data_IF_223077743458
#
_entry.id   IF_223077743458
#
_cell.length_a   1.000
_cell.length_b   1.000
_cell.length_c   1.000
_cell.angle_alpha   90.00
_cell.angle_beta   90.00
_cell.angle_gamma   90.00
#
_symmetry.space_group_name_H-M   'P 1'
#
loop_
_entity.id
_entity.type
_entity.pdbx_description
1 polymer ?
#
# COMPACT_ATOMS: atom_id res chain seq x y z
N UNK A 1 9.82 8.97 -14.62
CA UNK A 1 8.42 9.22 -14.37
C UNK A 1 7.51 8.48 -13.03
N UNK A 2 8.19 7.07 -13.10
CA UNK A 2 8.22 6.37 -11.59
C UNK A 2 9.06 7.72 -10.52
N UNK A 3 10.65 8.27 -11.19
CA UNK A 3 11.05 8.72 -9.85
C UNK A 3 10.14 10.05 -10.00
N UNK A 4 9.40 10.29 -10.02
CA UNK A 4 8.61 12.16 -9.76
C UNK A 4 7.62 11.00 -8.66
N UNK A 5 6.74 9.65 -9.06
CA UNK A 5 6.09 9.48 -8.09
C UNK A 5 6.73 8.41 -6.69
N UNK A 6 8.02 8.15 -7.08
CA UNK A 6 8.80 7.98 -5.70
C UNK A 6 9.61 9.41 -5.20
N UNK A 7 9.91 10.01 -5.93
CA UNK A 7 10.63 11.76 -5.07
C UNK A 7 9.36 12.38 -4.03
N UNK A 8 8.11 12.15 -4.24
CA UNK A 8 6.85 12.35 -3.48
C UNK A 8 6.52 11.65 -2.51
N UNK A 9 6.38 10.22 -2.82
CA UNK A 9 5.68 9.61 -1.75
C UNK A 9 6.80 8.59 -0.84
N UNK A 10 8.02 8.90 -0.98
CA UNK A 10 8.80 8.51 0.25
C UNK A 10 8.87 7.20 0.86
N UNK A 11 8.93 6.96 1.97
CA UNK A 11 8.86 5.46 2.73
C UNK A 11 7.70 4.77 2.72
N UNK A 12 6.36 5.47 1.90
CA UNK A 12 5.05 4.43 2.00
C UNK A 12 5.05 3.97 0.44
N UNK A 13 5.99 3.41 0.08
CA UNK A 13 5.78 3.08 -1.51
C UNK A 13 7.15 1.74 -1.65
N UNK A 14 6.84 0.74 -1.79
CA UNK A 14 7.57 -0.49 -1.85
C UNK A 14 7.33 -0.70 -3.63
N UNK A 15 8.43 -0.91 -4.03
CA UNK A 15 8.35 -1.58 -5.55
C UNK A 15 9.87 -3.06 -5.77
N UNK A 16 8.74 -3.56 -6.04
CA UNK A 16 9.73 -4.98 -6.50
C UNK A 16 9.37 -5.74 -7.90
N UNK A 17 10.35 -5.86 -8.45
CA UNK A 17 9.98 -6.89 -9.85
C UNK A 17 9.33 -5.98 -10.41
N UNK A 18 8.01 -5.97 -11.27
CA UNK A 18 7.03 -5.11 -11.61
C UNK A 18 5.93 -4.92 -10.84
N UNK A 19 5.88 -4.55 -10.07
CA UNK A 19 5.04 -4.90 -8.36
C UNK A 19 4.66 -3.54 -7.52
N UNK A 20 4.08 -3.00 -7.55
CA UNK A 20 4.19 -1.60 -6.40
C UNK A 20 2.76 -1.99 -5.19
N UNK A 21 3.51 -1.48 -3.99
CA UNK A 21 2.59 -1.36 -3.22
C UNK A 21 2.59 0.05 -2.51
N UNK A 22 1.53 1.18 -2.76
CA UNK A 22 1.36 1.96 -2.13
C UNK A 22 0.68 2.25 -0.46
N UNK A 23 1.31 2.76 0.38
CA UNK A 23 0.26 3.19 1.50
C UNK A 23 0.11 4.48 1.55
N UNK A 24 -1.44 4.77 1.50
CA UNK A 24 -2.03 6.27 1.72
C UNK A 24 -1.93 6.70 3.31
N UNK A 25 -1.50 5.94 3.66
CA UNK A 25 -1.55 6.00 5.37
C UNK A 25 -3.36 6.35 5.98
N UNK A 26 -3.69 7.16 6.67
CA UNK A 26 -4.88 7.63 6.75
C UNK A 26 -5.40 8.44 5.60
N UNK A 27 -6.48 8.05 5.45
CA UNK A 27 -7.16 8.38 4.05
C UNK A 27 -8.89 8.65 4.53
N UNK A 28 -9.17 10.31 3.83
CA UNK A 28 -11.00 10.55 3.87
C UNK A 28 -11.82 9.77 2.85
N UNK A 29 -13.07 10.00 2.96
CA UNK A 29 -13.94 9.73 1.94
C UNK A 29 -13.67 10.26 0.64
N UNK A 30 -13.08 11.27 0.16
CA UNK A 30 -12.41 11.63 -1.11
C UNK A 30 -11.38 10.68 -1.47
N UNK A 31 -10.25 10.31 -0.59
CA UNK A 31 -9.37 10.01 -1.04
C UNK A 31 -9.63 8.46 -1.14
N UNK A 32 -10.87 7.76 -1.07
CA UNK A 32 -11.32 6.46 -1.80
C UNK A 32 -11.71 6.06 -2.80
N UNK A 33 -12.49 7.63 -3.39
CA UNK A 33 -13.13 7.79 -4.47
C UNK A 33 -12.08 7.32 -5.57
N UNK A 34 -10.76 7.97 -5.09
CA UNK A 34 -9.20 8.20 -6.33
C UNK A 34 -8.40 7.10 -6.36
N UNK A 35 -8.66 5.87 -5.35
CA UNK A 35 -8.08 4.81 -5.38
C UNK A 35 -7.95 4.01 -6.16
N UNK A 36 -8.89 3.58 -6.77
CA UNK A 36 -8.96 2.96 -8.15
C UNK A 36 -8.14 3.57 -9.50
N UNK A 37 -8.45 4.86 -9.64
CA UNK A 37 -7.47 5.39 -10.31
C UNK A 37 -6.24 5.43 -10.25
N UNK A 38 -5.94 5.80 -8.71
CA UNK A 38 -4.15 5.51 -8.47
C UNK A 38 -3.51 4.53 -9.22
N UNK A 39 -4.35 2.91 -8.62
CA UNK A 39 -3.95 1.97 -8.96
C UNK A 39 -3.83 1.51 -10.89
N UNK A 40 -5.01 2.70 -11.18
CA UNK A 40 -4.97 2.54 -13.13
C UNK A 40 -3.83 3.19 -13.45
N UNK A 41 -3.23 4.54 -12.67
CA UNK A 41 -2.25 5.16 -12.94
C UNK A 41 -0.60 4.65 -13.07
N UNK A 42 -0.48 3.96 -11.65
CA UNK A 42 0.81 3.13 -12.10
C UNK A 42 1.00 1.81 -12.69
N UNK A 43 -0.57 0.59 -13.11
CA UNK A 43 -0.21 0.02 -14.00
C UNK A 43 -0.35 0.51 -15.08
N UNK A 44 -0.43 1.69 -15.65
CA UNK A 44 -0.49 2.50 -16.78
C UNK A 44 1.18 2.58 -16.86
N UNK A 45 2.38 2.08 -16.40
CA UNK A 45 3.58 2.88 -16.33
C UNK A 45 4.01 1.34 -16.98
N UNK A 46 5.27 1.38 -17.73
CA UNK A 46 5.46 0.80 -18.40
C UNK A 46 6.32 -0.51 -18.03
N UNK A 47 6.41 -0.27 -16.49
CA UNK A 47 7.46 -1.38 -15.80
C UNK A 47 6.44 -2.16 -14.43
N UNK A 48 5.40 -1.39 -14.69
CA UNK A 48 4.22 -2.45 -13.89
C UNK A 48 3.38 -3.13 -13.87
N UNK A 49 3.36 -4.14 -13.94
CA UNK A 49 2.43 -5.31 -14.18
C UNK A 49 1.52 -5.35 -13.00
N UNK A 50 1.89 -4.52 -11.91
CA UNK A 50 0.52 -5.55 -10.58
C UNK A 50 0.86 -3.76 -9.65
N UNK A 51 -0.21 -3.17 -9.32
CA UNK A 51 -0.34 -2.09 -8.25
C UNK A 51 -1.06 -2.74 -7.43
N UNK A 52 -0.89 -2.51 -5.55
CA UNK A 52 -1.75 -2.37 -4.92
C UNK A 52 -1.43 -0.88 -4.07
N UNK A 53 -2.62 -0.43 -3.73
CA UNK A 53 -2.77 0.67 -2.85
C UNK A 53 -3.94 0.38 -1.89
N UNK A 54 -2.95 0.80 -0.51
CA UNK A 54 -4.06 0.66 0.61
C UNK A 54 -3.97 2.24 1.09
N UNK A 55 -5.23 2.10 2.34
CA UNK A 55 -5.20 3.08 3.22
C UNK A 55 -6.21 3.26 4.86
N UNK A 56 -6.18 3.41 5.70
CA UNK A 56 -6.74 3.22 6.99
C UNK A 56 -8.04 4.69 7.00
N UNK A 57 -9.23 4.18 7.07
CA UNK A 57 -10.46 5.10 7.31
C UNK A 57 -11.19 4.62 8.09
N UNK A 58 -11.80 4.77 9.03
CA UNK A 58 -12.56 4.40 10.29
C UNK A 58 -12.47 3.18 10.47
N UNK A 59 -11.38 3.05 10.86
CA UNK A 59 -10.95 1.78 11.87
C UNK A 59 -10.64 0.43 10.27
N UNK A 60 -10.95 0.49 9.33
CA UNK A 60 -11.15 -0.24 8.23
C UNK A 60 -9.69 0.22 7.40
N UNK A 61 -8.94 -0.76 7.09
CA UNK A 61 -7.85 -0.79 5.78
C UNK A 61 -8.86 -1.14 4.64
N UNK A 62 -9.22 0.29 3.78
CA UNK A 62 -8.64 -0.40 2.59
C UNK A 62 -8.18 -0.90 1.19
N UNK A 63 -8.26 -1.88 0.61
CA UNK A 63 -6.88 -2.18 0.03
C UNK A 63 -7.73 -2.24 -1.99
N UNK A 64 -6.63 -1.85 -3.13
CA UNK A 64 -7.52 -1.74 -3.96
C UNK A 64 -6.15 -2.04 -4.59
N UNK A 65 -6.39 -3.28 -5.47
CA UNK A 65 -5.42 -3.55 -6.67
C UNK A 65 -6.27 -3.77 -7.77
N UNK A 66 -4.98 -4.29 -8.93
CA UNK A 66 -4.86 -4.80 -10.38
C UNK A 66 -3.56 -5.23 -10.69
N UNK A 67 -3.51 -6.10 -11.11
CA UNK A 67 -2.57 -6.92 -11.74
C UNK A 67 -2.77 -7.69 -13.00
N UNK A 68 -1.38 -8.01 -13.59
CA UNK A 68 -2.03 -8.83 -15.20
C UNK A 68 -2.45 -10.08 -14.73
N UNK A 69 -2.26 -10.96 -13.58
CA UNK A 69 -3.01 -11.49 -13.52
C UNK A 69 -3.98 -11.34 -12.13
N UNK A 70 -5.23 -10.57 -12.26
CA UNK A 70 -6.22 -10.19 -11.37
C UNK A 70 -6.46 -11.51 -10.42
N UNK A 71 -6.65 -12.26 -10.80
CA UNK A 71 -7.07 -13.84 -10.38
C UNK A 71 -6.02 -13.96 -9.08
N UNK A 72 -4.67 -14.09 -9.57
CA UNK A 72 -3.91 -14.31 -8.66
C UNK A 72 -3.70 -13.14 -7.21
N UNK A 73 -4.04 -12.12 -7.31
CA UNK A 73 -4.31 -11.13 -6.86
C UNK A 73 -5.66 -11.12 -5.88
N UNK A 74 -6.62 -11.55 -6.36
CA UNK A 74 -7.94 -12.31 -5.79
C UNK A 74 -7.87 -12.88 -5.02
N UNK A 75 -7.15 -14.09 -4.73
CA UNK A 75 -6.64 -15.64 -4.01
C UNK A 75 -5.82 -15.12 -3.26
N UNK A 76 -4.78 -14.48 -3.22
CA UNK A 76 -4.10 -13.48 -2.12
C UNK A 76 -5.18 -13.01 -0.95
N UNK A 77 -5.34 -11.89 -1.30
CA UNK A 77 -6.42 -11.01 -0.59
C UNK A 77 -7.20 -12.21 0.05
N UNK A 78 -8.02 -13.06 -0.41
CA UNK A 78 -8.60 -14.02 0.08
C UNK A 78 -8.20 -14.84 0.90
N UNK A 79 -7.07 -15.31 0.85
CA UNK A 79 -6.36 -16.23 1.58
C UNK A 79 -6.16 -15.87 2.68
N UNK A 80 -6.25 -14.35 2.96
CA UNK A 80 -5.03 -13.63 3.79
C UNK A 80 -6.42 -12.74 4.58
N UNK A 81 -7.49 -11.91 3.91
CA UNK A 81 -8.16 -11.14 4.55
C UNK A 81 -9.79 -11.58 4.69
N UNK A 82 -10.46 -12.54 3.68
CA UNK A 82 -11.58 -13.03 3.48
C UNK A 82 -12.20 -13.61 4.97
N UNK A 83 -11.73 -13.63 5.82
CA UNK A 83 -12.11 -14.24 7.16
C UNK A 83 -12.20 -13.20 8.12
N UNK A 84 -11.56 -11.97 7.74
CA UNK A 84 -11.97 -10.61 8.51
C UNK A 84 -12.54 -9.61 7.89
N UNK A 85 -12.60 -9.29 6.94
CA UNK A 85 -13.79 -8.26 5.90
C UNK A 85 -13.85 -8.72 4.91
N UNK A 86 -14.46 -7.75 3.89
CA UNK A 86 -14.86 -8.40 2.30
C UNK A 86 -13.85 -8.05 1.31
N UNK A 87 -14.25 -9.14 0.68
CA UNK A 87 -12.99 -9.04 -0.52
C UNK A 87 -14.20 -8.98 -1.80
N UNK A 88 -13.79 -8.39 -3.01
CA UNK A 88 -14.75 -8.21 -3.65
C UNK A 88 -14.34 -7.79 -5.28
N UNK A 89 -14.40 -8.55 -6.22
CA UNK A 89 -13.96 -8.38 -7.59
C UNK A 89 -14.59 -7.62 -8.46
N UNK A 90 -14.17 -6.10 -9.12
CA UNK A 90 -15.26 -5.44 -9.99
C UNK A 90 -14.20 -4.49 -10.84
N UNK A 91 -14.75 -4.70 -12.06
CA UNK A 91 -14.07 -3.59 -13.14
C UNK A 91 -12.85 -4.17 -13.46
N UNK A 92 -12.08 -5.03 -13.31
CA UNK A 92 -10.85 -5.47 -13.23
C UNK A 92 -9.76 -5.56 -12.02
N UNK A 93 -10.44 -4.91 -10.84
CA UNK A 93 -10.02 -4.50 -9.75
C UNK A 93 -10.54 -5.46 -8.58
N UNK A 94 -9.43 -5.58 -7.80
CA UNK A 94 -9.53 -6.51 -6.61
C UNK A 94 -9.91 -5.31 -5.70
N UNK A 95 -10.38 -5.18 -4.59
CA UNK A 95 -11.05 -4.59 -3.43
C UNK A 95 -10.75 -4.83 -2.07
N UNK A 96 -10.70 -4.85 -0.89
CA UNK A 96 -11.32 -5.55 0.02
C UNK A 96 -10.67 -4.18 1.14
N UNK A 97 -11.69 -5.16 1.73
CA UNK A 97 -12.28 -3.83 3.46
C UNK A 97 -11.86 -4.81 4.43
N UNK A 98 -11.06 -4.38 5.70
CA UNK A 98 -10.26 -5.14 6.23
C UNK A 98 -10.74 -4.76 8.11
N UNK A 99 -11.44 -4.90 8.60
CA UNK A 99 -11.71 -3.95 9.96
C UNK A 99 -10.20 -4.29 10.78
N UNK A 100 -9.67 -3.18 11.28
CA UNK A 100 -8.88 -3.36 12.26
C UNK A 100 -8.95 -3.89 13.37
N UNK A 101 -10.40 -4.20 14.25
CA UNK A 101 -10.24 -4.60 15.32
C UNK A 101 -9.75 -4.27 16.64
N UNK A 102 -9.16 -4.89 17.34
CA UNK A 102 -7.93 -4.52 18.51
C UNK A 102 -7.36 -3.35 17.99
N UNK A 103 -7.01 -3.81 17.01
CA UNK A 103 -5.62 -2.83 16.43
C UNK A 103 -5.63 -1.39 16.59
N UNK A 104 -7.11 -0.92 16.54
CA UNK A 104 -7.12 0.41 16.54
C UNK A 104 -6.66 1.38 17.79
N UNK A 105 -6.23 0.43 19.10
CA UNK A 105 -6.15 0.64 20.33
C UNK A 105 -4.39 1.45 20.11
N UNK A 106 -3.80 1.04 19.19
CA UNK A 106 -2.35 1.15 18.99
C UNK A 106 -2.61 2.85 18.63
N UNK A 107 -1.23 3.22 19.34
CA UNK A 107 -0.96 4.94 18.49
C UNK A 107 -1.22 4.85 17.08
N UNK A 108 -1.31 5.91 16.43
CA UNK A 108 -1.45 6.46 15.05
C UNK A 108 -0.21 5.23 14.46
N UNK A 109 1.17 6.12 14.94
CA UNK A 109 2.28 5.67 14.30
C UNK A 109 2.38 3.75 14.30
N UNK A 110 2.13 3.26 15.28
CA UNK A 110 2.12 2.07 15.87
C UNK A 110 1.27 0.81 14.96
N UNK A 111 -0.02 1.34 14.60
CA UNK A 111 -1.12 1.24 13.58
C UNK A 111 -0.40 1.30 12.08
N UNK A 112 -0.23 2.15 12.11
CA UNK A 112 0.32 2.16 10.45
C UNK A 112 1.43 1.21 10.05
N UNK A 113 2.51 1.22 11.01
CA UNK A 113 3.64 0.49 10.95
C UNK A 113 2.87 -1.20 11.29
N UNK A 114 1.94 -1.63 11.73
CA UNK A 114 1.59 -2.59 11.95
C UNK A 114 0.84 -2.96 10.48
N UNK A 115 -0.11 -2.52 9.48
CA UNK A 115 -0.39 -2.28 8.54
C UNK A 115 0.23 -2.58 7.54
N UNK A 116 1.54 -1.83 7.68
CA UNK A 116 2.44 -1.90 6.57
C UNK A 116 3.29 -3.07 6.65
N UNK A 117 3.51 -3.21 7.48
CA UNK A 117 4.33 -4.76 7.98
C UNK A 117 3.55 -6.07 7.55
N UNK A 118 2.33 -6.11 8.00
CA UNK A 118 0.90 -6.88 7.01
C UNK A 118 1.20 -6.87 6.01
N UNK A 119 0.89 -5.61 5.25
CA UNK A 119 0.69 -5.45 3.54
C UNK A 119 2.33 -5.84 2.86
N UNK A 120 3.61 -5.42 3.46
CA UNK A 120 4.39 -6.40 2.75
C UNK A 120 4.74 -7.61 3.19
N UNK A 121 4.35 -8.27 3.97
CA UNK A 121 3.97 -9.53 4.31
C UNK A 121 3.41 -10.88 3.07
N UNK A 122 1.89 -10.02 3.02
CA UNK A 122 0.82 -10.70 2.19
C UNK A 122 1.28 -10.66 0.88
N UNK A 123 1.76 -9.42 0.35
CA UNK A 123 2.21 -9.34 -1.11
C UNK A 123 3.36 -9.54 -1.51
N UNK A 124 4.69 -9.48 -0.30
CA UNK A 124 5.65 -10.05 -0.99
C UNK A 124 6.15 -10.88 -0.44
N UNK A 125 6.10 -12.19 0.29
CA UNK A 125 6.40 -12.73 1.28
C UNK A 125 7.88 -13.22 0.77
N UNK A 126 8.56 -13.60 1.82
CA UNK A 126 9.91 -14.44 1.73
C UNK A 126 11.17 -13.14 1.67
N UNK A 127 10.94 -11.85 1.22
CA UNK A 127 12.12 -10.97 1.46
C UNK A 127 11.24 -9.69 2.12
N UNK A 128 11.34 -10.03 3.59
CA UNK A 128 11.27 -8.82 4.16
C UNK A 128 12.56 -7.70 4.39
N UNK A 129 12.22 -6.25 4.52
CA UNK A 129 13.21 -5.60 4.49
C UNK A 129 13.90 -5.49 5.82
N UNK A 130 15.26 -5.27 6.17
CA UNK A 130 15.33 -5.29 7.57
C UNK A 130 15.08 -3.64 8.09
N UNK A 131 15.03 -3.79 9.27
CA UNK A 131 14.00 -2.86 9.95
C UNK A 131 14.32 -1.22 9.73
N UNK A 132 15.95 -2.02 9.71
CA UNK A 132 16.76 -0.26 9.42
C UNK A 132 16.30 0.73 8.52
N UNK A 133 16.43 -0.11 7.19
CA UNK A 133 16.73 0.82 6.06
C UNK A 133 15.28 1.89 5.39
N UNK A 134 14.07 2.10 5.95
CA UNK A 134 13.50 2.69 5.97
C UNK A 134 13.16 3.96 6.85
N UNK A 135 13.86 3.73 7.76
CA UNK A 135 14.01 4.97 8.95
C UNK A 135 15.63 5.41 8.80
N UNK A 136 16.61 4.81 8.16
CA UNK A 136 17.85 5.46 7.70
C UNK A 136 17.53 6.37 5.98
N UNK A 137 16.62 6.18 5.42
CA UNK A 137 16.09 6.92 4.42
C UNK A 137 15.72 8.46 4.79
N UNK A 138 15.09 8.39 6.00
CA UNK A 138 14.12 9.49 6.25
C UNK A 138 14.87 10.51 6.95
N UNK A 139 16.01 10.63 7.61
CA UNK A 139 16.98 11.63 7.57
C UNK A 139 18.30 11.97 6.66
N UNK A 140 17.87 10.97 5.91
CA UNK A 140 18.77 11.49 4.51
C UNK A 140 17.91 12.36 3.96
N UNK A 141 16.47 12.21 3.62
CA UNK A 141 15.46 13.17 2.74
C UNK A 141 15.06 14.59 4.54
N UNK A 142 15.36 14.30 4.87
CA UNK A 142 15.46 15.81 5.83
C UNK A 142 16.39 16.34 5.64
N UNK A 143 17.91 15.80 5.08
CA UNK A 143 19.11 16.96 5.12
C UNK A 143 18.88 17.15 3.77
N UNK A 144 18.44 16.43 3.09
CA UNK A 144 17.99 17.01 1.21
C UNK A 144 17.03 18.28 1.72
N UNK A 145 15.74 17.95 2.06
CA UNK A 145 15.03 19.56 2.16
C UNK A 145 15.41 20.37 2.70
N UNK A 146 16.10 20.14 3.80
CA UNK A 146 16.60 21.45 4.84
C UNK A 146 17.76 22.51 3.91
N UNK A 147 18.76 21.89 3.19
CA UNK A 147 19.50 21.95 1.92
C UNK A 147 18.84 23.36 1.40
N UNK A 148 17.95 22.99 1.12
CA UNK A 148 16.98 24.12 0.09
C UNK A 148 16.39 25.48 0.54
N UNK A 149 16.94 26.34 1.23
CA UNK A 149 16.43 27.76 1.67
C UNK A 149 17.49 28.53 1.72
#
# INVERSE_FOLDING_TARGET
MIDFLLNEAGSNVVIRDSSVLLNMEFINSKDLDILPKVVDKLVSTEDIDTAIVYGIKDEVVYIVGRGVVNGELLDIINTHFSNLGKVKETNGFTLAMVPLGIAVMLSRENLLRLVDDIMIKVFFPGKTPGFSTAFDRLNEIKQLVTTQV
#
